data_IF_483442799652
#
_entry.id   IF_483442799652
#
_cell.length_a   1.000
_cell.length_b   1.000
_cell.length_c   1.000
_cell.angle_alpha   90.00
_cell.angle_beta   90.00
_cell.angle_gamma   90.00
#
_symmetry.space_group_name_H-M   'P 1'
#
loop_
_entity.id
_entity.type
_entity.pdbx_description
1 polymer ?
#
# COMPACT_ATOMS: atom_id res chain seq x y z
N UNK A 1 3.21 21.00 -13.12
CA UNK A 1 2.45 21.64 -14.28
C UNK A 1 2.75 21.31 -15.67
N UNK A 2 3.24 21.30 -16.20
CA UNK A 2 3.81 21.10 -17.50
C UNK A 2 3.21 20.08 -17.91
N UNK A 3 3.34 19.19 -17.14
CA UNK A 3 2.40 17.50 -17.91
C UNK A 3 0.92 18.13 -18.18
N UNK A 4 0.60 18.87 -17.90
CA UNK A 4 -1.21 18.85 -17.96
C UNK A 4 -1.25 20.00 -19.06
N UNK A 5 -0.58 20.75 -18.97
CA UNK A 5 -0.37 21.54 -20.07
C UNK A 5 0.45 21.59 -21.29
N UNK A 6 1.26 21.17 -21.20
CA UNK A 6 1.79 20.20 -22.57
C UNK A 6 1.16 19.62 -23.06
N UNK A 7 0.07 18.19 -22.62
CA UNK A 7 -0.93 17.75 -22.98
C UNK A 7 -2.22 18.15 -23.48
N UNK A 8 -1.96 19.22 -23.26
CA UNK A 8 -3.44 20.02 -23.46
C UNK A 8 -4.35 19.13 -22.87
N UNK A 9 -4.66 18.76 -21.56
CA UNK A 9 -5.74 18.32 -20.64
C UNK A 9 -6.51 18.98 -20.35
N UNK A 10 -7.92 18.12 -20.12
CA UNK A 10 -8.94 19.03 -19.83
C UNK A 10 -8.96 19.11 -18.23
N UNK A 11 -8.72 20.30 -17.29
CA UNK A 11 -9.07 21.19 -16.16
C UNK A 11 -9.71 21.40 -15.48
N UNK A 12 -10.42 21.15 -14.32
CA UNK A 12 -11.34 21.79 -13.46
C UNK A 12 -10.92 22.42 -12.84
N UNK A 13 -11.86 24.09 -12.85
CA UNK A 13 -11.55 24.85 -11.57
C UNK A 13 -12.62 25.59 -11.52
N UNK A 14 -13.08 26.14 -10.03
CA UNK A 14 -13.87 27.06 -9.46
C UNK A 14 -14.82 28.21 -10.31
N UNK A 15 -15.84 28.03 -10.69
CA UNK A 15 -16.42 29.16 -11.54
C UNK A 15 -15.31 30.49 -11.27
N UNK A 16 -16.07 30.85 -9.91
CA UNK A 16 -16.37 32.01 -9.68
C UNK A 16 -14.80 32.86 -9.02
N UNK A 17 -13.81 31.87 -9.55
CA UNK A 17 -12.01 32.09 -8.84
C UNK A 17 -11.57 32.75 -9.94
N UNK A 18 -10.13 33.52 -9.28
CA UNK A 18 -9.16 34.11 -10.20
C UNK A 18 -8.49 33.44 -11.35
N UNK A 19 -8.63 31.76 -10.60
CA UNK A 19 -7.94 30.88 -11.04
C UNK A 19 -8.00 30.48 -13.19
N UNK A 20 -9.50 30.58 -13.30
CA UNK A 20 -9.44 30.96 -14.76
C UNK A 20 -8.51 32.22 -15.52
N UNK A 21 -8.83 33.35 -15.04
CA UNK A 21 -7.32 34.44 -15.58
C UNK A 21 -6.01 33.87 -15.11
N UNK A 22 -5.75 32.94 -14.21
CA UNK A 22 -4.66 33.12 -13.74
C UNK A 22 -3.55 31.65 -14.93
N UNK A 23 -4.79 30.65 -15.41
CA UNK A 23 -4.94 29.64 -16.26
C UNK A 23 -4.33 30.28 -17.66
N UNK A 24 -5.23 31.33 -17.98
CA UNK A 24 -5.31 31.70 -19.31
C UNK A 24 -3.70 32.49 -19.70
N UNK A 25 -3.51 32.93 -18.55
CA UNK A 25 -2.20 33.74 -18.75
C UNK A 25 -0.93 32.43 -18.61
N UNK A 26 -1.33 31.72 -17.96
CA UNK A 26 0.17 30.34 -18.14
C UNK A 26 -0.22 29.59 -19.21
N UNK A 27 -0.83 30.05 -20.06
CA UNK A 27 -1.18 29.35 -21.78
C UNK A 27 -1.95 28.20 -21.73
N UNK A 28 -2.83 27.76 -20.92
CA UNK A 28 -3.92 26.89 -20.94
C UNK A 28 -5.10 27.45 -21.64
N UNK A 29 -5.62 26.62 -22.80
CA UNK A 29 -6.73 26.80 -23.79
C UNK A 29 -7.67 27.04 -22.69
N UNK A 30 -8.90 28.13 -23.34
CA UNK A 30 -9.78 28.34 -22.86
C UNK A 30 -11.31 27.18 -22.22
N UNK A 31 -10.90 26.65 -23.99
CA UNK A 31 -11.79 25.27 -23.99
C UNK A 31 -11.30 24.12 -23.33
N UNK A 32 -10.08 24.24 -22.48
CA UNK A 32 -9.77 23.28 -21.82
C UNK A 32 -10.23 23.44 -20.47
N UNK A 33 -10.26 24.33 -20.16
CA UNK A 33 -10.78 25.18 -18.50
C UNK A 33 -12.32 24.83 -18.28
N UNK A 34 -12.74 23.40 -17.59
CA UNK A 34 -13.99 23.38 -17.35
C UNK A 34 -14.58 24.18 -15.72
N UNK A 35 -15.27 24.92 -15.89
CA UNK A 35 -16.02 25.21 -14.34
C UNK A 35 -16.77 24.02 -13.78
N UNK A 36 -16.32 24.24 -12.44
CA UNK A 36 -17.60 23.92 -11.55
C UNK A 36 -17.76 24.97 -10.42
N UNK A 37 -18.93 24.31 -9.86
CA UNK A 37 -19.35 25.22 -8.73
C UNK A 37 -19.61 24.62 -7.07
N UNK A 38 -19.28 23.46 -7.22
CA UNK A 38 -19.33 22.33 -6.09
C UNK A 38 -18.37 21.41 -6.07
N UNK A 39 -18.43 20.52 -4.78
CA UNK A 39 -16.95 19.52 -4.24
C UNK A 39 -17.74 18.22 -5.21
N UNK A 40 -18.93 18.22 -4.88
CA UNK A 40 -19.36 17.25 -5.72
C UNK A 40 -19.71 17.21 -7.00
N UNK A 41 -19.76 18.30 -8.12
CA UNK A 41 -19.46 18.24 -9.37
C UNK A 41 -17.83 18.25 -9.70
N UNK A 42 -17.35 18.88 -9.08
CA UNK A 42 -15.72 18.72 -8.83
C UNK A 42 -15.12 16.68 -8.86
N UNK A 43 -15.99 16.03 -7.79
CA UNK A 43 -15.82 14.80 -7.68
C UNK A 43 -16.03 14.09 -9.14
N UNK A 44 -17.42 14.51 -9.43
CA UNK A 44 -17.89 13.51 -10.57
C UNK A 44 -17.41 14.27 -12.17
N UNK A 45 -16.84 15.14 -12.54
CA UNK A 45 -15.60 15.40 -13.59
C UNK A 45 -14.42 14.93 -13.19
N UNK A 46 -13.90 14.79 -12.10
CA UNK A 46 -12.72 13.56 -11.68
C UNK A 46 -12.95 12.37 -11.92
N UNK A 47 -14.16 12.05 -11.79
CA UNK A 47 -14.45 10.40 -11.66
C UNK A 47 -14.52 9.84 -13.33
N UNK A 48 -15.31 11.27 -14.04
CA UNK A 48 -15.89 10.49 -15.42
C UNK A 48 -14.29 10.51 -16.29
N UNK A 49 -13.46 11.69 -15.84
CA UNK A 49 -12.31 11.82 -16.97
C UNK A 49 -12.34 12.23 -18.06
N UNK A 50 -11.00 12.36 -18.84
CA UNK A 50 -11.12 13.12 -19.97
C UNK A 50 -11.89 12.20 -20.80
N UNK A 51 -11.72 10.73 -20.94
CA UNK A 51 -12.29 9.93 -21.97
C UNK A 51 -13.96 9.86 -21.67
N UNK A 52 -14.42 10.34 -20.78
CA UNK A 52 -15.53 10.44 -20.54
C UNK A 52 -15.96 11.82 -20.24
N UNK A 53 -15.52 12.91 -20.81
CA UNK A 53 -16.35 14.10 -21.15
C UNK A 53 -15.77 14.52 -19.87
N UNK A 54 -15.20 14.18 -18.67
CA UNK A 54 -15.04 14.88 -17.25
C UNK A 54 -13.39 15.76 -17.64
N UNK A 55 -12.78 15.79 -16.82
CA UNK A 55 -11.37 16.52 -16.41
C UNK A 55 -10.01 15.07 -15.98
N UNK A 56 -9.06 15.76 -16.27
CA UNK A 56 -7.58 15.16 -15.44
C UNK A 56 -7.67 15.36 -14.36
N UNK A 57 -7.49 16.65 -13.78
CA UNK A 57 -7.27 17.33 -12.41
C UNK A 57 -8.09 18.92 -12.72
N UNK A 58 -8.21 19.32 -11.42
CA UNK A 58 -8.80 20.64 -10.81
C UNK A 58 -7.98 21.48 -9.95
N UNK A 59 -8.01 22.83 -10.56
CA UNK A 59 -7.22 24.33 -9.49
C UNK A 59 -8.13 23.99 -8.85
N UNK A 60 -7.60 24.12 -7.36
CA UNK A 60 -8.74 25.10 -6.26
C UNK A 60 -7.86 25.51 -5.28
N UNK A 61 -8.04 26.54 -4.40
CA UNK A 61 -7.25 27.42 -3.33
C UNK A 61 -7.18 26.20 -2.40
N UNK A 62 -5.97 26.59 -1.68
CA UNK A 62 -5.66 25.92 -0.65
C UNK A 62 -6.51 25.22 0.53
N UNK A 63 -7.84 26.38 0.63
CA UNK A 63 -8.78 25.77 1.96
C UNK A 63 -10.12 25.09 1.69
N UNK A 64 -9.87 25.23 0.40
CA UNK A 64 -10.90 24.43 -0.16
C UNK A 64 -10.59 23.09 -0.98
N UNK A 65 -9.44 23.05 -1.21
CA UNK A 65 -8.19 22.03 -1.51
C UNK A 65 -8.26 20.85 -0.60
N UNK A 66 -8.29 21.54 0.73
CA UNK A 66 -8.12 20.85 2.10
C UNK A 66 -9.57 20.56 2.29
N UNK A 67 -10.31 21.07 2.03
CA UNK A 67 -12.21 20.84 2.95
C UNK A 67 -12.52 19.86 1.32
N UNK A 68 -11.59 19.41 0.05
CA UNK A 68 -12.34 18.74 -0.94
C UNK A 68 -11.50 17.57 -0.43
N UNK A 69 -9.79 17.40 0.26
CA UNK A 69 -9.21 16.29 0.08
C UNK A 69 -10.15 15.66 1.38
N UNK A 70 -10.41 16.62 2.67
CA UNK A 70 -11.16 15.86 3.44
C UNK A 70 -12.15 14.93 3.27
N UNK A 71 -13.18 15.43 1.89
CA UNK A 71 -14.08 14.47 1.62
C UNK A 71 -13.76 13.22 0.91
N UNK A 72 -12.59 13.06 0.03
CA UNK A 72 -12.57 12.47 -1.01
C UNK A 72 -10.47 12.10 -0.99
N UNK A 73 -9.79 11.83 -0.02
CA UNK A 73 -8.73 11.49 0.12
C UNK A 73 -8.27 10.17 0.05
N UNK A 74 -9.25 9.03 -0.10
CA UNK A 74 -8.75 7.88 -0.57
C UNK A 74 -8.62 7.71 -1.83
N UNK A 75 -9.20 9.10 -2.84
CA UNK A 75 -9.28 8.91 -4.25
C UNK A 75 -8.55 9.55 -4.70
N UNK A 76 -8.45 10.84 -4.00
CA UNK A 76 -7.70 12.24 -5.15
C UNK A 76 -6.51 12.55 -3.97
N UNK A 77 -5.33 12.75 -4.40
CA UNK A 77 -4.64 13.78 -3.64
C UNK A 77 -4.07 15.16 -4.63
N UNK A 78 -3.26 15.76 -3.87
CA UNK A 78 -2.53 16.91 -4.21
C UNK A 78 -1.37 16.37 -5.37
N UNK A 79 -1.26 17.21 -5.89
CA UNK A 79 0.19 16.36 -6.83
C UNK A 79 1.22 17.78 -7.31
N UNK A 80 0.59 18.82 -7.19
CA UNK A 80 1.67 20.07 -7.03
C UNK A 80 1.78 21.02 -6.05
N UNK A 81 2.95 21.66 -6.28
CA UNK A 81 3.24 22.53 -5.02
C UNK A 81 2.18 24.04 -5.00
N UNK A 82 1.66 24.47 -3.70
CA UNK A 82 0.83 25.77 -3.86
C UNK A 82 1.35 26.52 -5.19
N UNK A 83 0.99 26.93 -5.55
CA UNK A 83 1.22 28.47 -6.67
C UNK A 83 1.04 29.52 -5.33
N UNK A 84 2.39 30.66 -5.68
CA UNK A 84 2.04 31.26 -4.91
C UNK A 84 1.10 32.48 -5.48
N UNK A 85 0.04 32.57 -4.67
CA UNK A 85 -1.35 33.04 -4.64
C UNK A 85 -1.69 34.15 -3.66
N UNK A 86 -1.51 34.88 -3.37
CA UNK A 86 -2.22 35.84 -2.28
C UNK A 86 -3.57 35.51 -1.05
N UNK A 87 -3.28 35.64 -0.91
CA UNK A 87 -4.15 35.29 0.82
C UNK A 87 -5.95 35.94 0.45
N UNK A 88 -6.60 35.38 1.44
CA UNK A 88 -8.06 35.98 1.47
C UNK A 88 -7.77 37.51 2.54
N UNK A 89 -9.03 38.20 1.63
CA UNK A 89 -8.74 39.83 2.75
C UNK A 89 -10.12 40.16 2.70
N UNK A 90 -10.55 41.02 3.57
CA UNK A 90 -11.96 41.85 3.59
C UNK A 90 -11.37 43.43 2.70
N UNK A 91 -12.59 43.67 2.01
CA UNK A 91 -12.46 44.74 0.95
C UNK A 91 -13.37 45.87 2.06
N UNK A 92 -12.97 47.29 1.67
CA UNK A 92 -13.33 48.61 2.06
C UNK A 92 -13.59 49.19 0.92
N UNK A 93 -14.50 50.25 0.97
CA UNK A 93 -14.29 51.43 0.21
C UNK A 93 -13.11 52.26 0.50
N UNK A 94 -12.46 52.83 -0.26
CA UNK A 94 -11.43 53.61 -0.42
C UNK A 94 -12.06 54.98 0.51
N UNK A 95 -10.27 54.73 1.78
CA UNK A 95 -11.08 56.14 2.69
C UNK A 95 -11.78 55.69 4.38
N UNK A 96 -12.45 54.13 3.95
CA UNK A 96 -12.91 53.56 5.29
C UNK A 96 -11.88 53.73 6.42
N UNK A 97 -12.44 54.38 7.56
CA UNK A 97 -11.76 54.46 8.80
C UNK A 97 -11.72 52.90 9.69
N UNK A 98 -12.68 51.88 8.71
CA UNK A 98 -12.77 50.56 9.14
C UNK A 98 -11.79 49.80 8.97
N UNK A 99 -10.56 50.24 7.89
CA UNK A 99 -9.12 49.60 7.12
C UNK A 99 -8.82 48.79 8.27
N UNK A 100 -8.14 50.09 9.23
CA UNK A 100 -7.07 49.91 10.19
C UNK A 100 -7.81 49.63 11.24
N UNK A 101 -8.45 49.68 11.85
CA UNK A 101 -9.09 48.64 12.90
C UNK A 101 -9.62 47.34 12.40
N UNK A 102 -9.99 46.88 11.71
CA UNK A 102 -10.14 45.23 10.88
C UNK A 102 -8.86 44.72 10.67
N UNK A 103 -7.52 45.69 10.28
CA UNK A 103 -6.36 45.43 9.87
C UNK A 103 -5.51 44.78 11.05
N UNK A 104 -5.79 46.18 12.25
CA UNK A 104 -5.45 45.48 13.36
C UNK A 104 -5.90 44.47 14.25
N UNK A 105 -7.28 44.04 14.20
CA UNK A 105 -7.86 42.81 14.93
C UNK A 105 -7.52 41.86 14.04
N UNK A 106 -7.44 41.62 12.72
CA UNK A 106 -6.65 40.34 12.19
C UNK A 106 -5.26 40.16 12.92
N UNK A 107 -4.64 40.81 13.13
CA UNK A 107 -3.49 40.73 13.81
C UNK A 107 -3.16 40.40 15.24
N UNK A 108 -4.01 41.18 15.51
CA UNK A 108 -4.41 40.48 16.82
C UNK A 108 -4.60 38.95 17.43
N UNK A 109 -5.74 38.35 16.34
CA UNK A 109 -6.62 37.06 16.77
C UNK A 109 -4.88 36.32 15.40
N UNK A 110 -4.29 36.49 14.71
CA UNK A 110 -3.55 35.91 13.88
C UNK A 110 -1.74 35.36 15.23
N UNK A 111 -2.05 36.52 16.36
CA UNK A 111 -0.75 36.50 16.88
C UNK A 111 -1.24 36.04 18.50
N UNK A 112 -2.51 35.58 18.17
CA UNK A 112 -3.13 34.74 19.30
C UNK A 112 -3.21 33.08 19.42
N UNK A 113 -3.58 32.37 20.10
CA UNK A 113 -3.64 31.07 20.18
C UNK A 113 -5.14 30.40 19.40
N UNK A 114 -5.53 31.73 19.48
CA UNK A 114 -7.33 31.90 18.79
C UNK A 114 -6.90 31.51 17.67
N UNK A 115 -5.94 31.84 16.61
CA UNK A 115 -5.78 31.42 15.08
C UNK A 115 -5.65 29.47 15.21
N UNK A 116 -5.20 29.16 15.87
CA UNK A 116 -5.03 28.08 15.94
C UNK A 116 -6.25 26.94 16.22
N UNK A 117 -6.95 27.81 17.41
CA UNK A 117 -8.08 27.13 17.44
C UNK A 117 -9.18 27.15 16.51
N UNK A 118 -9.20 28.33 15.52
CA UNK A 118 -10.37 28.26 14.34
C UNK A 118 -10.20 27.43 13.27
N UNK A 119 -8.43 27.37 13.11
CA UNK A 119 -8.15 26.51 12.31
C UNK A 119 -8.62 25.05 12.77
N UNK A 120 -8.28 24.55 14.04
CA UNK A 120 -8.36 23.26 14.54
C UNK A 120 -10.15 23.27 14.41
N UNK A 121 -11.21 24.11 14.75
CA UNK A 121 -12.84 24.10 14.85
C UNK A 121 -12.88 23.62 13.70
N UNK A 122 -12.39 24.05 12.51
CA UNK A 122 -13.08 24.26 11.04
C UNK A 122 -12.58 23.08 9.99
N UNK A 123 -11.22 22.33 10.60
CA UNK A 123 -10.60 21.67 9.62
C UNK A 123 -10.18 20.34 10.39
N UNK A 124 -10.18 19.95 11.68
CA UNK A 124 -9.45 19.03 12.43
C UNK A 124 -10.53 17.88 12.60
N UNK A 125 -11.39 17.86 12.23
CA UNK A 125 -12.19 16.17 12.05
C UNK A 125 -12.01 15.70 10.62
N UNK A 126 -11.84 16.95 9.36
CA UNK A 126 -11.35 16.08 8.14
C UNK A 126 -10.10 15.63 8.52
N UNK A 127 -9.52 16.40 8.82
CA UNK A 127 -7.23 15.84 9.23
C UNK A 127 -7.00 14.87 9.74
N UNK A 128 -8.27 14.48 10.67
CA UNK A 128 -7.92 13.02 11.34
C UNK A 128 -8.38 11.91 10.61
N UNK A 129 -9.55 11.99 9.48
CA UNK A 129 -9.53 10.94 8.55
C UNK A 129 -8.70 10.59 7.43
N UNK A 130 -7.57 12.04 7.36
CA UNK A 130 -6.89 12.61 5.87
C UNK A 130 -6.03 13.04 6.50
N UNK A 131 -4.97 12.82 6.90
CA UNK A 131 -3.66 13.89 6.88
C UNK A 131 -3.78 15.16 6.40
N UNK A 132 -2.92 15.92 7.12
CA UNK A 132 -2.84 17.44 6.12
C UNK A 132 -1.32 16.94 5.30
N UNK A 133 -1.23 17.08 3.75
CA UNK A 133 0.26 16.79 3.03
C UNK A 133 0.89 17.72 3.15
N UNK A 134 0.63 19.28 3.72
CA UNK A 134 1.73 20.13 3.77
C UNK A 134 2.05 19.83 5.21
N UNK A 135 1.55 19.92 6.45
CA UNK A 135 1.91 19.81 7.98
C UNK A 135 2.10 18.90 8.96
N UNK A 136 1.86 17.39 8.04
CA UNK A 136 2.18 16.12 8.46
C UNK A 136 2.53 15.29 7.53
N UNK A 137 3.50 15.11 6.57
CA UNK A 137 3.61 14.54 6.08
C UNK A 137 3.95 13.00 6.69
N UNK A 138 2.54 12.12 6.63
CA UNK A 138 2.53 10.82 7.00
C UNK A 138 4.12 10.12 7.55
N UNK A 139 3.87 9.96 9.05
CA UNK A 139 5.08 9.44 9.35
C UNK A 139 5.33 7.81 9.06
N UNK A 140 4.72 7.05 8.13
CA UNK A 140 5.31 6.48 7.57
C UNK A 140 4.85 6.94 6.10
N UNK A 141 5.84 7.47 5.33
CA UNK A 141 5.59 7.45 3.87
C UNK A 141 5.46 6.42 3.51
N UNK A 142 4.33 5.93 2.95
CA UNK A 142 3.95 5.49 1.78
C UNK A 142 4.31 6.35 0.69
N UNK A 143 5.47 6.97 0.66
CA UNK A 143 6.07 6.59 -0.76
C UNK A 143 5.47 6.54 -1.35
N UNK A 144 4.24 6.69 -2.26
CA UNK A 144 3.88 6.22 -2.94
C UNK A 144 5.20 6.58 -4.06
N UNK A 145 5.75 6.65 -4.23
CA UNK A 145 6.99 6.13 -5.47
C UNK A 145 5.91 4.47 -5.14
N UNK A 146 5.56 4.54 -6.48
CA UNK A 146 5.18 3.48 -7.33
C UNK A 146 5.77 2.20 -6.90
N UNK A 147 4.93 1.77 -5.86
CA UNK A 147 5.97 0.66 -4.71
C UNK A 147 5.37 -0.64 -6.44
N UNK A 148 6.55 -1.08 -6.80
CA UNK A 148 5.94 -2.16 -7.82
C UNK A 148 5.73 -3.52 -7.00
N UNK A 149 4.39 -3.50 -6.73
CA UNK A 149 3.91 -4.55 -6.38
C UNK A 149 4.44 -6.10 -6.86
N UNK A 150 4.06 -7.06 -6.61
CA UNK A 150 4.51 -8.30 -6.64
C UNK A 150 4.12 -8.20 -8.71
N UNK A 151 2.28 -8.00 -8.49
CA UNK A 151 1.97 -7.83 -10.14
C UNK A 151 3.24 -7.13 -11.02
N UNK A 152 3.34 -6.37 -11.00
CA UNK A 152 4.56 -5.26 -11.86
C UNK A 152 5.18 -6.30 -11.98
N UNK A 153 6.39 -7.39 -11.22
CA UNK A 153 7.28 -8.33 -11.46
C UNK A 153 6.56 -9.60 -11.89
N UNK A 154 5.46 -9.72 -12.17
CA UNK A 154 4.70 -11.61 -13.08
C UNK A 154 5.22 -11.87 -14.31
N UNK A 155 5.69 -11.08 -14.70
CA UNK A 155 6.61 -11.51 -16.09
C UNK A 155 7.78 -11.99 -15.62
N UNK A 156 8.67 -11.16 -15.13
CA UNK A 156 9.96 -11.34 -14.85
C UNK A 156 9.94 -13.25 -13.63
N UNK A 157 9.00 -13.12 -12.63
CA UNK A 157 9.32 -14.57 -12.17
C UNK A 157 8.45 -15.90 -12.88
N UNK A 158 7.94 -15.58 -14.02
CA UNK A 158 7.78 -16.57 -15.10
C UNK A 158 9.03 -17.00 -16.09
N UNK A 159 9.32 -15.90 -16.39
CA UNK A 159 10.39 -16.28 -16.53
C UNK A 159 11.59 -16.80 -16.30
N UNK A 160 12.26 -16.69 -14.97
CA UNK A 160 12.89 -17.50 -13.97
C UNK A 160 12.77 -18.48 -13.39
N UNK A 161 11.13 -18.94 -13.48
CA UNK A 161 10.79 -20.04 -13.39
C UNK A 161 10.79 -21.09 -14.19
N UNK A 162 10.60 -20.28 -15.50
CA UNK A 162 11.03 -21.28 -16.96
C UNK A 162 12.63 -21.73 -16.97
N UNK A 163 13.04 -20.80 -16.57
CA UNK A 163 14.75 -21.07 -16.72
C UNK A 163 15.44 -22.47 -15.48
N UNK A 164 14.73 -22.06 -14.57
CA UNK A 164 14.53 -22.98 -13.94
C UNK A 164 14.22 -24.26 -13.93
N UNK A 165 13.30 -24.43 -14.29
CA UNK A 165 12.52 -25.44 -14.84
C UNK A 165 13.16 -26.44 -16.28
N UNK A 166 13.71 -25.51 -17.16
CA UNK A 166 14.80 -26.07 -18.24
C UNK A 166 15.80 -26.54 -17.76
N UNK A 167 16.38 -25.90 -16.79
CA UNK A 167 17.91 -25.93 -15.82
C UNK A 167 17.36 -27.70 -15.82
N UNK A 168 16.87 -28.20 -14.47
CA UNK A 168 16.35 -29.04 -13.43
C UNK A 168 16.13 -30.04 -14.55
N UNK A 169 15.24 -29.89 -16.03
CA UNK A 169 14.47 -30.87 -16.91
C UNK A 169 16.51 -31.32 -17.27
N UNK A 170 17.26 -30.34 -17.82
CA UNK A 170 18.71 -30.92 -18.59
C UNK A 170 18.97 -31.54 -17.79
N UNK A 171 19.34 -31.16 -16.04
CA UNK A 171 19.82 -31.76 -15.69
C UNK A 171 19.54 -33.29 -15.09
N UNK A 172 18.17 -33.52 -15.14
CA UNK A 172 17.68 -34.86 -15.23
C UNK A 172 17.50 -35.92 -15.97
N UNK A 173 17.63 -35.09 -17.33
CA UNK A 173 17.79 -35.86 -18.76
C UNK A 173 19.30 -36.16 -18.87
N UNK A 174 19.96 -35.25 -18.42
CA UNK A 174 21.61 -35.45 -18.30
C UNK A 174 22.06 -36.47 -17.57
N UNK A 175 21.65 -36.52 -16.50
CA UNK A 175 21.59 -37.37 -15.17
C UNK A 175 20.93 -39.24 -15.78
N UNK A 176 19.38 -38.70 -16.33
CA UNK A 176 19.22 -40.61 -16.83
C UNK A 176 19.72 -40.83 -17.68
N UNK A 177 20.55 -40.08 -18.97
CA UNK A 177 21.12 -40.29 -20.19
C UNK A 177 22.99 -41.12 -19.64
N UNK A 178 23.21 -40.75 -18.62
CA UNK A 178 24.40 -40.64 -18.05
C UNK A 178 24.09 -42.13 -17.27
N UNK A 179 22.93 -42.33 -16.79
CA UNK A 179 22.67 -43.46 -15.78
C UNK A 179 22.24 -44.72 -16.73
N UNK A 180 22.20 -44.19 -17.60
CA UNK A 180 21.86 -46.01 -18.69
C UNK A 180 20.69 -46.46 -18.73
N UNK A 181 19.51 -46.39 -18.41
CA UNK A 181 18.43 -47.10 -18.42
C UNK A 181 18.02 -48.07 -17.53
N UNK A 182 19.14 -48.52 -16.80
CA UNK A 182 18.99 -49.93 -16.18
C UNK A 182 19.31 -50.52 -14.94
N UNK A 183 20.24 -49.43 -14.21
CA UNK A 183 20.87 -49.72 -13.02
C UNK A 183 20.28 -49.22 -12.23
N UNK A 184 19.58 -48.07 -11.86
CA UNK A 184 19.07 -47.55 -11.05
C UNK A 184 17.67 -48.52 -10.28
N UNK A 185 16.83 -49.42 -11.13
CA UNK A 185 15.92 -50.22 -10.66
C UNK A 185 16.77 -51.13 -9.78
N UNK A 186 17.62 -51.57 -10.15
CA UNK A 186 18.77 -52.71 -9.44
C UNK A 186 18.95 -52.17 -8.19
N UNK A 187 19.51 -51.01 -8.11
CA UNK A 187 20.36 -50.08 -6.68
C UNK A 187 19.17 -49.83 -5.99
N UNK A 188 17.73 -49.63 -6.09
CA UNK A 188 16.82 -49.23 -5.45
C UNK A 188 16.07 -50.44 -4.75
N UNK A 189 16.18 -51.69 -5.48
CA UNK A 189 15.10 -52.95 -5.27
C UNK A 189 16.40 -53.63 -4.89
N UNK A 190 17.45 -53.26 -4.34
CA UNK A 190 18.37 -54.32 -3.37
C UNK A 190 17.85 -54.01 -1.93
N UNK A 191 17.23 -54.70 -1.35
CA UNK A 191 16.51 -54.78 -0.08
C UNK A 191 18.26 -55.33 0.72
N UNK A 192 18.32 -54.36 1.80
CA UNK A 192 19.40 -54.76 2.33
C UNK A 192 19.24 -56.07 3.39
N UNK A 193 19.91 -57.23 2.96
CA UNK A 193 20.33 -58.22 3.89
C UNK A 193 21.32 -58.37 4.49
N UNK A 194 22.02 -57.02 4.70
CA UNK A 194 22.80 -56.83 5.57
C UNK A 194 22.47 -55.92 7.16
N UNK A 195 21.47 -56.52 7.63
CA UNK A 195 20.92 -56.09 8.65
C UNK A 195 21.56 -56.70 10.17
N UNK A 196 22.44 -55.61 10.65
CA UNK A 196 23.53 -56.33 11.63
C UNK A 196 22.79 -57.13 12.83
N UNK A 197 21.42 -57.29 13.21
CA UNK A 197 20.38 -58.43 13.74
C UNK A 197 20.99 -60.12 13.59
N UNK A 198 21.59 -60.30 12.29
CA UNK A 198 22.31 -61.45 11.89
C UNK A 198 23.72 -61.57 12.42
N UNK A 199 24.03 -60.28 12.85
CA UNK A 199 25.76 -60.54 12.98
C UNK A 199 26.27 -60.48 15.18
N UNK A 200 24.98 -60.74 15.21
CA UNK A 200 24.61 -60.96 17.10
C UNK A 200 24.85 -62.45 17.12
N UNK A 201 25.99 -62.67 17.56
CA UNK A 201 26.34 -64.27 18.00
C UNK A 201 25.29 -64.97 18.74
N UNK A 202 24.84 -65.65 18.51
CA UNK A 202 23.66 -66.19 19.72
C UNK A 202 24.51 -67.09 20.70
N UNK A 203 24.67 -67.06 21.86
CA UNK A 203 24.94 -67.68 22.63
C UNK A 203 24.03 -69.34 22.46
N UNK A 204 24.86 -69.93 22.72
CA UNK A 204 24.21 -71.34 23.14
C UNK A 204 24.47 -71.98 23.97
N UNK A 205 23.26 -72.12 25.49
CA UNK A 205 23.75 -73.05 26.28
C UNK A 205 22.06 -73.23 26.61
N UNK A 206 21.33 -74.33 25.86
CA UNK A 206 20.97 -75.18 26.96
C UNK A 206 20.13 -75.49 27.96
N UNK A 207 19.23 -75.65 28.17
CA UNK A 207 18.77 -77.45 27.95
C UNK A 207 17.29 -77.40 28.43
N UNK A 208 16.54 -77.97 27.90
CA UNK A 208 15.40 -79.18 28.23
C UNK A 208 13.80 -78.31 28.22
N UNK A 209 13.14 -79.07 27.48
CA UNK A 209 11.98 -79.53 27.54
C UNK A 209 10.80 -79.29 28.67
N UNK A 210 9.77 -79.08 27.70
CA UNK A 210 8.28 -79.18 27.80
C UNK A 210 7.65 -79.42 29.25
N UNK A 211 5.43 -78.71 28.57
CA UNK A 211 5.07 -77.70 29.50
C UNK A 211 4.38 -78.99 30.47
N UNK A 212 3.00 -78.77 31.59
CA UNK A 212 2.36 -77.81 31.54
C UNK A 212 2.05 -76.88 32.40
N UNK A 213 1.03 -76.34 32.92
CA UNK A 213 -0.47 -76.04 33.70
C UNK A 213 -0.05 -75.07 34.78
N UNK A 214 -1.57 -74.64 34.76
CA UNK A 214 -2.15 -73.96 36.02
C UNK A 214 -1.78 -73.21 37.16
N UNK A 215 -2.54 -71.96 36.94
CA UNK A 215 -3.08 -71.28 38.31
C UNK A 215 -2.38 -70.82 39.35
N UNK A 216 -3.50 -69.33 39.10
CA UNK A 216 -3.54 -68.17 40.47
C UNK A 216 -2.90 -67.47 41.30
N UNK A 217 -3.11 -66.51 40.60
CA UNK A 217 -2.34 -65.52 41.67
C UNK A 217 -3.54 -65.39 42.89
N UNK A 218 -2.87 -64.81 44.27
CA UNK A 218 -3.11 -64.72 45.81
C UNK A 218 -1.97 -63.98 46.26
N UNK A 219 -2.03 -62.40 46.33
CA UNK A 219 -2.65 -61.80 47.37
C UNK A 219 -1.56 -61.88 48.26
N UNK A 220 -1.00 -60.13 48.42
CA UNK A 220 -0.80 -59.73 49.67
C UNK A 220 0.11 -58.50 49.41
N UNK A 221 0.26 -57.04 49.81
CA UNK A 221 0.86 -55.96 50.03
C UNK A 221 1.38 -56.22 51.65
N UNK A 222 2.03 -55.41 52.64
CA UNK A 222 2.39 -53.99 52.02
C UNK A 222 4.19 -53.73 52.64
N UNK A 223 4.77 -52.48 52.85
CA UNK A 223 5.38 -52.19 53.98
C UNK A 223 6.79 -51.99 53.85
N UNK A 224 7.74 -51.33 53.38
CA UNK A 224 8.07 -49.69 54.40
C UNK A 224 8.67 -48.80 53.86
N UNK A 225 8.28 -47.46 53.92
CA UNK A 225 9.11 -46.13 53.10
C UNK A 225 9.76 -45.81 54.61
N UNK A 226 11.05 -46.10 54.69
CA UNK A 226 11.89 -44.44 55.12
C UNK A 226 13.29 -45.12 55.51
#
# INVERSE_FOLDING_TARGET
>A
MSSLLERGERVGYQRTSFIFGKRIETGFSPSNLVPFDTSEECDELLRNGTKKGGISGAFLEIPYLRLFLGQYCNTYKMVEEPFNVDGFGFVFPIGSPLVADVSRAILKVAESPEATRLQRAWFKKKEESCPDPDTSPDPNPYVTSRQLGLDSFRFLFKVVFVICIMNLGYFIFCFLLKTGGKDLWGELKKTDDESYINRVEKCSCSSKQQPPDDTNSQAAKPDENR
#
